data_IF_630201108621
#
_entry.id   IF_630201108621
#
_cell.length_a   1.000
_cell.length_b   1.000
_cell.length_c   1.000
_cell.angle_alpha   90.00
_cell.angle_beta   90.00
_cell.angle_gamma   90.00
#
_symmetry.space_group_name_H-M   'P 1'
#
loop_
_entity.id
_entity.type
_entity.pdbx_description
1 polymer ?
#
# COMPACT_ATOMS: atom_id res chain seq x y z
N UNK A 1 -2.78 -6.78 31.25
CA UNK A 1 -2.16 -5.74 29.92
C UNK A 1 -3.25 -5.57 29.01
N UNK A 2 -3.57 -3.54 29.33
CA UNK A 2 -5.00 -2.92 28.11
C UNK A 2 -4.79 -3.67 26.53
N UNK A 3 -5.71 -3.63 26.33
CA UNK A 3 -6.18 -4.15 24.75
C UNK A 3 -5.56 -2.69 23.81
N UNK A 4 -5.45 -1.75 24.15
CA UNK A 4 -4.77 -0.95 23.04
C UNK A 4 -3.24 -0.62 23.17
N UNK A 5 -2.66 -0.51 24.60
CA UNK A 5 -1.32 -0.71 24.42
C UNK A 5 -0.72 -1.87 23.72
N UNK A 6 -1.65 -3.01 23.90
CA UNK A 6 -0.96 -4.21 23.66
C UNK A 6 -1.25 -4.36 22.12
N UNK A 7 -1.82 -3.77 21.26
CA UNK A 7 -2.29 -3.38 20.07
C UNK A 7 -1.37 -2.71 19.25
N UNK A 8 -1.00 -1.50 19.55
CA UNK A 8 0.31 -0.63 19.45
C UNK A 8 1.54 -1.07 19.71
N UNK A 9 1.66 -1.85 21.03
CA UNK A 9 3.14 -2.96 20.37
C UNK A 9 2.80 -3.61 19.49
N UNK A 10 2.25 -4.53 19.50
CA UNK A 10 2.27 -5.39 18.06
C UNK A 10 2.26 -4.63 16.65
N UNK A 11 1.57 -3.78 16.48
CA UNK A 11 1.67 -2.86 15.50
C UNK A 11 3.12 -2.46 14.83
N UNK A 12 3.74 -2.11 16.23
CA UNK A 12 5.17 -2.04 16.10
C UNK A 12 6.28 -3.18 16.02
N UNK A 13 6.40 -4.15 17.24
CA UNK A 13 7.03 -5.15 17.44
C UNK A 13 7.27 -6.03 16.59
N UNK A 14 6.05 -6.71 15.99
CA UNK A 14 5.69 -7.19 15.59
C UNK A 14 6.66 -7.46 13.62
N UNK A 15 6.30 -5.60 12.99
CA UNK A 15 6.94 -5.81 11.65
C UNK A 15 8.51 -5.67 11.93
N UNK A 16 8.99 -5.04 13.53
CA UNK A 16 9.96 -5.03 13.82
C UNK A 16 10.68 -5.92 13.66
N UNK A 17 10.07 -7.46 14.54
CA UNK A 17 10.63 -8.91 14.60
C UNK A 17 10.63 -9.36 13.35
N UNK A 18 9.81 -9.18 12.09
CA UNK A 18 10.05 -9.78 10.90
C UNK A 18 11.38 -9.37 10.73
N UNK A 19 11.71 -7.88 10.41
CA UNK A 19 12.78 -7.22 10.04
C UNK A 19 14.28 -7.80 10.79
N UNK A 20 14.04 -8.04 11.66
CA UNK A 20 15.21 -8.79 12.71
C UNK A 20 15.54 -9.85 11.97
N UNK A 21 14.11 -10.85 11.82
CA UNK A 21 14.21 -12.35 11.51
C UNK A 21 15.05 -12.44 10.15
N UNK A 22 14.50 -11.32 8.84
CA UNK A 22 14.67 -11.44 7.85
C UNK A 22 16.39 -10.51 7.42
N UNK A 23 16.60 -9.58 8.13
CA UNK A 23 17.99 -9.53 8.35
C UNK A 23 19.37 -10.61 8.73
N UNK A 24 18.53 -11.49 10.03
CA UNK A 24 19.47 -12.63 10.69
C UNK A 24 19.52 -13.80 9.72
N UNK A 25 18.57 -13.36 8.71
CA UNK A 25 18.77 -14.67 7.15
C UNK A 25 19.37 -14.15 5.90
N UNK A 26 19.16 -13.01 6.02
CA UNK A 26 20.20 -12.55 4.77
C UNK A 26 21.75 -12.43 5.64
N UNK A 27 22.10 -12.45 6.52
CA UNK A 27 23.58 -12.57 7.50
C UNK A 27 23.88 -14.07 7.43
N UNK A 28 23.15 -14.88 7.51
CA UNK A 28 23.60 -16.67 7.47
C UNK A 28 23.70 -16.84 6.06
N UNK A 29 22.63 -16.60 5.08
CA UNK A 29 22.90 -16.57 3.40
C UNK A 29 23.01 -15.85 3.09
N UNK A 30 24.01 -14.50 2.62
CA UNK A 30 23.98 -14.15 2.13
C UNK A 30 24.22 -14.36 0.13
N UNK A 31 23.36 -13.58 -0.20
CA UNK A 31 22.93 -13.73 -2.20
C UNK A 31 24.44 -13.34 -2.72
N UNK A 32 25.12 -14.03 -3.41
CA UNK A 32 26.35 -14.04 -4.06
C UNK A 32 26.51 -12.72 -5.01
N UNK A 33 25.44 -12.17 -5.15
CA UNK A 33 25.71 -10.88 -6.14
C UNK A 33 25.88 -9.65 -4.22
N UNK A 34 25.73 -9.29 -3.07
CA UNK A 34 26.18 -9.16 -2.26
C UNK A 34 26.90 -9.49 -1.15
N UNK A 35 28.78 -9.48 -1.57
CA UNK A 35 29.14 -9.83 -0.61
C UNK A 35 29.47 -8.98 0.78
N UNK A 36 29.84 -9.57 2.12
CA UNK A 36 29.63 -9.09 2.91
C UNK A 36 30.55 -7.55 3.28
N UNK A 37 31.52 -7.18 2.57
CA UNK A 37 32.51 -6.21 2.39
C UNK A 37 31.56 -5.31 1.97
N UNK A 38 30.48 -4.65 1.80
CA UNK A 38 29.66 -3.42 1.47
C UNK A 38 29.40 -3.08 2.74
N UNK A 39 29.55 -3.84 4.00
CA UNK A 39 28.47 -3.37 5.02
C UNK A 39 29.34 -2.18 5.47
N UNK A 40 29.07 -0.82 5.07
CA UNK A 40 29.80 0.57 5.65
C UNK A 40 29.37 1.43 6.67
N UNK A 41 30.09 1.38 7.98
CA UNK A 41 29.20 2.25 9.23
C UNK A 41 28.30 3.40 8.74
N UNK A 42 29.05 4.31 7.84
CA UNK A 42 27.69 5.34 7.31
C UNK A 42 26.46 4.90 7.18
N UNK A 43 26.39 3.88 6.23
CA UNK A 43 24.88 2.95 5.95
C UNK A 43 24.33 2.43 7.09
N UNK A 44 24.84 2.15 8.18
CA UNK A 44 24.55 1.51 9.41
C UNK A 44 23.98 2.74 10.13
N UNK A 45 24.76 3.76 10.20
CA UNK A 45 24.33 4.73 10.61
C UNK A 45 22.98 5.44 10.25
N UNK A 46 22.82 5.34 8.91
CA UNK A 46 21.92 6.20 8.31
C UNK A 46 21.00 5.46 8.59
N UNK A 47 20.91 4.35 8.40
CA UNK A 47 19.53 3.12 8.78
C UNK A 47 19.27 3.16 10.03
N UNK A 48 20.13 3.36 11.14
CA UNK A 48 19.73 3.68 12.61
C UNK A 48 19.03 5.32 12.57
N UNK A 49 19.51 6.38 12.17
CA UNK A 49 18.80 7.71 11.97
C UNK A 49 17.50 7.72 11.71
N UNK A 50 17.30 6.69 10.04
CA UNK A 50 16.08 7.09 9.85
C UNK A 50 14.72 6.16 10.63
N UNK A 51 15.83 4.94 11.53
CA UNK A 51 14.63 4.59 12.51
C UNK A 51 14.33 5.23 13.71
N UNK A 52 14.73 6.40 14.37
CA UNK A 52 14.40 7.31 15.05
C UNK A 52 13.23 8.28 14.17
N UNK A 53 13.66 8.65 13.08
CA UNK A 53 12.52 9.18 12.58
C UNK A 53 10.95 8.96 12.22
N UNK A 54 11.54 7.15 12.26
CA UNK A 54 10.45 6.81 11.82
C UNK A 54 9.36 6.91 13.04
N UNK A 55 10.01 6.31 13.92
CA UNK A 55 9.58 6.45 15.65
C UNK A 55 9.10 7.53 16.00
N UNK A 56 9.65 8.61 15.56
CA UNK A 56 9.09 10.45 15.84
C UNK A 56 7.81 10.33 15.14
N UNK A 57 8.11 10.10 13.87
CA UNK A 57 6.47 10.31 12.71
C UNK A 57 5.10 9.55 13.67
N UNK A 58 5.67 8.11 13.74
CA UNK A 58 4.35 6.87 14.13
C UNK A 58 4.13 7.89 15.50
N UNK A 59 4.91 8.17 16.80
CA UNK A 59 4.50 9.21 17.78
C UNK A 59 4.09 10.01 17.61
N UNK A 60 4.16 10.83 16.68
CA UNK A 60 3.62 12.49 15.87
C UNK A 60 2.04 11.83 15.36
N UNK A 61 2.01 10.67 14.84
CA UNK A 61 1.21 10.23 13.99
C UNK A 61 0.53 9.83 15.18
N UNK A 62 0.18 8.77 16.40
CA UNK A 62 -0.37 8.67 17.49
C UNK A 62 -0.97 10.37 18.21
N UNK A 63 -0.39 10.90 18.34
CA UNK A 63 -0.87 12.37 19.09
C UNK A 63 -1.86 12.77 18.19
N UNK A 64 -1.53 13.39 16.82
CA UNK A 64 -2.11 13.51 15.87
C UNK A 64 -3.75 12.75 15.73
N UNK A 65 -3.77 11.54 15.97
CA UNK A 65 -4.93 10.82 16.14
C UNK A 65 -5.65 10.39 16.97
N UNK A 66 -5.05 10.53 18.50
CA UNK A 66 -5.50 10.89 19.58
C UNK A 66 -6.36 12.59 19.80
N UNK A 67 -5.60 13.26 19.27
CA UNK A 67 -6.26 14.70 19.66
C UNK A 67 -7.85 15.05 18.40
N UNK A 68 -7.20 14.25 17.19
CA UNK A 68 -8.79 14.01 16.74
C UNK A 68 -10.07 12.86 17.19
N UNK A 69 -9.17 12.28 17.89
CA UNK A 69 -10.35 11.50 18.80
C UNK A 69 -10.77 12.47 20.48
N UNK A 70 -10.52 13.44 20.17
CA UNK A 70 -10.96 14.58 21.56
C UNK A 70 -10.08 14.43 22.75
N UNK A 71 -8.94 13.36 22.86
CA UNK A 71 -8.26 13.29 23.93
C UNK A 71 -7.33 14.48 23.90
N UNK A 72 -7.18 14.97 25.27
CA UNK A 72 -5.85 16.02 25.63
C UNK A 72 -4.11 16.12 24.85
N UNK A 73 -3.60 17.31 24.69
CA UNK A 73 -2.16 16.99 24.03
C UNK A 73 -1.63 16.93 25.22
N UNK A 74 -1.29 15.31 25.31
CA UNK A 74 0.23 14.77 26.32
C UNK A 74 1.18 14.63 25.38
N UNK A 75 2.35 14.95 26.04
CA UNK A 75 3.92 14.72 25.40
C UNK A 75 4.52 13.37 25.97
N UNK A 76 5.40 12.82 25.65
CA UNK A 76 6.10 11.59 25.84
C UNK A 76 5.81 10.55 26.64
N UNK A 77 5.79 11.19 28.18
CA UNK A 77 5.39 10.91 29.68
C UNK A 77 4.43 10.59 29.37
N UNK A 78 3.11 11.09 29.20
CA UNK A 78 2.08 11.28 29.27
C UNK A 78 1.04 10.54 27.86
N UNK A 79 1.44 9.83 27.42
CA UNK A 79 1.36 8.86 26.16
C UNK A 79 0.57 7.96 26.89
N UNK A 80 1.59 7.18 27.88
CA UNK A 80 1.25 5.54 28.26
C UNK A 80 -0.15 5.74 29.14
N UNK A 81 -0.84 7.03 29.39
CA UNK A 81 -1.58 7.31 30.48
C UNK A 81 -2.61 7.53 29.72
N UNK A 82 -2.52 8.02 28.53
CA UNK A 82 -3.84 8.47 27.59
C UNK A 82 -3.91 7.07 26.92
N UNK A 83 -3.13 6.21 26.65
CA UNK A 83 -3.41 5.27 26.00
C UNK A 83 -4.00 4.05 26.36
N UNK A 84 -3.93 4.03 27.87
CA UNK A 84 -4.51 3.35 28.87
C UNK A 84 -6.03 3.50 28.84
N UNK A 85 -6.58 4.92 28.76
CA UNK A 85 -7.92 5.61 29.13
C UNK A 85 -8.16 5.12 27.21
N UNK A 86 -7.66 5.22 26.25
CA UNK A 86 -8.08 4.94 24.93
C UNK A 86 -8.80 4.34 24.80
N UNK A 87 -10.12 4.12 24.15
CA UNK A 87 -10.96 2.89 23.08
C UNK A 87 -9.95 2.26 21.91
N UNK A 88 -9.79 0.98 22.30
CA UNK A 88 -9.15 0.07 21.59
C UNK A 88 -9.52 0.19 20.24
N UNK A 89 -10.53 0.81 19.78
CA UNK A 89 -11.35 0.99 18.76
C UNK A 89 -10.60 1.67 17.71
N UNK A 90 -10.23 2.85 18.32
CA UNK A 90 -9.41 3.66 17.56
C UNK A 90 -8.30 3.08 17.69
N UNK A 91 -7.55 2.90 18.01
CA UNK A 91 -5.63 1.96 18.29
C UNK A 91 -6.41 1.58 17.15
N UNK A 92 -6.85 0.13 17.16
CA UNK A 92 -7.39 -0.87 15.96
C UNK A 92 -7.22 -0.35 14.65
N UNK A 93 -7.73 1.04 14.19
CA UNK A 93 -8.80 1.26 13.19
C UNK A 93 -7.03 2.03 12.72
N UNK A 94 -5.85 2.64 13.45
CA UNK A 94 -4.71 3.11 12.97
C UNK A 94 -3.44 2.09 13.08
N UNK A 95 -3.59 0.95 13.84
CA UNK A 95 -2.95 -0.23 14.05
C UNK A 95 -2.60 -0.36 12.49
N UNK A 96 -2.94 -0.71 11.68
CA UNK A 96 -2.47 -1.10 10.62
C UNK A 96 -1.64 -0.22 9.61
N UNK A 97 -1.83 1.10 10.09
CA UNK A 97 -1.62 2.29 9.33
C UNK A 97 -0.04 2.64 9.93
N UNK A 98 0.54 2.24 11.39
CA UNK A 98 1.25 1.86 12.21
C UNK A 98 2.42 0.98 11.68
N UNK A 99 1.52 -0.59 11.39
CA UNK A 99 2.36 -1.38 10.95
C UNK A 99 2.98 -1.37 9.46
N UNK A 100 2.20 -0.57 8.29
CA UNK A 100 2.62 -0.31 7.75
C UNK A 100 4.01 0.32 7.33
N UNK A 101 3.61 1.79 7.71
CA UNK A 101 5.13 2.67 8.29
C UNK A 101 6.23 2.14 8.68
N UNK A 102 6.36 0.74 9.41
CA UNK A 102 7.36 0.73 10.01
C UNK A 102 7.88 -0.39 9.20
N UNK A 103 6.64 -0.96 8.57
CA UNK A 103 7.11 -2.11 7.55
C UNK A 103 7.98 -1.70 5.93
N UNK A 104 7.65 -0.48 5.89
CA UNK A 104 8.09 0.48 4.92
C UNK A 104 9.49 1.03 5.26
N UNK A 105 9.59 1.13 6.96
CA UNK A 105 11.04 1.88 6.80
C UNK A 105 11.66 0.34 6.91
N UNK A 106 11.65 -0.80 7.54
CA UNK A 106 12.47 -1.56 7.37
C UNK A 106 12.82 -2.27 5.83
N UNK A 107 11.82 -2.12 4.79
CA UNK A 107 12.38 -2.02 3.48
C UNK A 107 13.34 -0.50 2.79
N UNK A 108 13.16 0.66 3.24
CA UNK A 108 13.92 1.38 3.30
C UNK A 108 15.48 1.08 4.04
N UNK A 109 15.50 0.55 5.19
CA UNK A 109 16.74 0.12 5.66
C UNK A 109 17.54 -0.89 5.17
N UNK A 110 16.72 -1.66 4.41
CA UNK A 110 17.58 -2.87 4.34
C UNK A 110 18.03 -2.48 2.89
N UNK A 111 17.22 -1.41 2.01
CA UNK A 111 17.92 -0.95 1.20
C UNK A 111 19.36 -0.49 1.26
N UNK A 112 19.36 0.50 1.84
CA UNK A 112 20.29 1.27 2.50
C UNK A 112 21.41 0.60 2.95
N UNK A 113 21.49 -0.72 3.72
CA UNK A 113 22.36 -1.34 4.14
C UNK A 113 22.83 -2.30 2.64
N UNK A 114 22.49 -2.59 1.93
CA UNK A 114 22.51 -3.26 0.56
C UNK A 114 23.34 -2.79 -0.38
N UNK A 115 22.94 -1.39 -0.41
CA UNK A 115 23.06 -0.64 -1.55
C UNK A 115 23.63 0.91 -1.38
N UNK A 116 23.75 0.99 -0.30
CA UNK A 116 23.57 2.41 0.13
C UNK A 116 22.27 3.60 0.39
N UNK A 117 22.57 4.97 0.73
CA UNK A 117 21.31 5.51 0.91
C UNK A 117 20.95 6.03 -0.06
N UNK A 118 21.41 6.47 -1.41
CA UNK A 118 20.98 7.18 -2.67
C UNK A 118 20.00 5.83 -2.99
N UNK A 119 20.49 4.44 -3.22
CA UNK A 119 19.80 3.58 -3.36
C UNK A 119 18.48 3.09 -2.89
N UNK A 120 18.72 3.41 -1.11
CA UNK A 120 17.81 2.70 -0.29
C UNK A 120 16.44 4.37 -0.72
N UNK A 121 16.75 5.36 -1.00
CA UNK A 121 15.52 6.65 -1.09
C UNK A 121 15.35 5.76 -2.44
N UNK A 122 16.14 5.63 -3.68
CA UNK A 122 15.47 4.97 -4.95
C UNK A 122 14.70 3.83 -4.84
N UNK A 123 14.95 2.98 -3.96
CA UNK A 123 14.30 1.78 -3.93
C UNK A 123 13.05 1.81 -3.26
N UNK A 124 12.94 2.97 -2.10
CA UNK A 124 11.66 3.00 -1.75
C UNK A 124 11.04 4.11 -1.99
N UNK A 125 10.92 4.59 -3.12
CA UNK A 125 10.36 5.65 -3.61
C UNK A 125 9.64 4.50 -5.21
N UNK A 126 10.91 3.96 -6.00
CA UNK A 126 10.52 2.23 -6.70
C UNK A 126 9.14 1.84 -5.94
N UNK A 127 9.67 0.99 -4.93
CA UNK A 127 8.86 0.48 -4.28
C UNK A 127 7.57 0.74 -3.71
N UNK A 128 7.09 2.43 -3.67
CA UNK A 128 5.90 3.18 -3.54
C UNK A 128 5.28 3.52 -4.39
N UNK A 129 5.83 3.80 -5.31
CA UNK A 129 5.39 4.02 -6.91
C UNK A 129 4.93 2.24 -7.80
N UNK A 130 5.70 1.61 -7.75
CA UNK A 130 5.44 0.33 -8.14
C UNK A 130 3.95 -0.28 -7.46
N UNK A 131 4.04 0.14 -5.77
CA UNK A 131 3.02 -0.28 -5.64
C UNK A 131 1.02 0.42 -5.36
N UNK A 132 1.82 2.04 -5.83
CA UNK A 132 0.46 2.45 -6.43
C UNK A 132 0.26 2.08 -8.09
N UNK A 133 1.25 2.05 -8.53
CA UNK A 133 1.16 1.78 -9.93
C UNK A 133 0.59 0.43 -10.28
N UNK A 134 0.60 -0.58 -9.42
CA UNK A 134 0.71 -2.19 -10.07
C UNK A 134 0.03 -2.41 -8.68
N UNK A 135 0.22 -2.85 -7.78
CA UNK A 135 -0.04 -3.59 -6.60
C UNK A 135 -1.67 -2.68 -6.65
N UNK A 136 -1.85 -1.81 -5.90
CA UNK A 136 -3.12 -0.91 -6.00
C UNK A 136 -4.25 -1.30 -7.02
N UNK A 137 -4.06 -1.21 -8.14
CA UNK A 137 -4.89 -1.54 -8.96
C UNK A 137 -5.30 -3.32 -9.19
N UNK A 138 -4.17 -3.54 -8.82
CA UNK A 138 -4.14 -5.36 -8.65
C UNK A 138 -5.14 -5.59 -7.22
N UNK A 139 -5.12 -4.84 -6.30
CA UNK A 139 -5.80 -5.63 -5.35
C UNK A 139 -6.61 -5.28 -5.10
N UNK A 140 -6.85 -3.64 -5.41
CA UNK A 140 -8.60 -3.25 -5.92
C UNK A 140 -9.41 -3.98 -6.67
N UNK A 141 -8.91 -4.41 -7.75
CA UNK A 141 -9.84 -5.86 -8.76
C UNK A 141 -9.83 -7.04 -8.18
N UNK A 142 -8.99 -7.63 -6.97
CA UNK A 142 -9.46 -8.40 -6.58
C UNK A 142 -10.22 -8.27 -5.67
N UNK A 143 -10.27 -7.18 -4.84
CA UNK A 143 -11.44 -7.31 -3.78
C UNK A 143 -12.52 -6.98 -4.71
N UNK A 144 -12.56 -6.10 -5.40
CA UNK A 144 -13.83 -6.12 -6.28
C UNK A 144 -14.55 -7.51 -6.99
N UNK A 145 -13.61 -8.16 -7.23
CA UNK A 145 -13.84 -9.41 -7.59
C UNK A 145 -14.63 -10.66 -6.56
N UNK A 146 -14.24 -10.46 -5.10
CA UNK A 146 -14.41 -11.08 -3.97
C UNK A 146 -15.29 -10.36 -3.13
N UNK A 147 -16.00 -8.79 -3.12
CA UNK A 147 -16.71 -8.06 -2.55
C UNK A 147 -17.77 -8.56 -3.25
N UNK A 148 -17.61 -8.42 -4.61
CA UNK A 148 -18.97 -8.35 -5.87
C UNK A 148 -20.07 -9.65 -5.47
N UNK A 149 -19.47 -10.62 -5.45
CA UNK A 149 -20.25 -11.93 -5.25
C UNK A 149 -20.89 -12.01 -3.87
N UNK A 150 -20.22 -11.16 -2.42
CA UNK A 150 -20.42 -10.98 -1.09
C UNK A 150 -21.46 -10.15 -1.27
N UNK A 151 -21.64 -8.80 -2.02
CA UNK A 151 -22.57 -7.78 -1.88
C UNK A 151 -23.75 -8.16 -2.95
N UNK A 152 -23.31 -9.04 -3.82
CA UNK A 152 -25.11 -9.62 -4.58
C UNK A 152 -25.46 -10.30 -3.39
N UNK A 153 -24.91 -11.03 -2.77
CA UNK A 153 -25.93 -12.32 -1.12
C UNK A 153 -26.60 -11.15 -0.42
N UNK A 154 -25.11 -10.43 0.35
CA UNK A 154 -25.50 -9.51 1.23
C UNK A 154 -26.83 -8.82 1.04
N UNK A 155 -26.38 -8.00 -0.20
CA UNK A 155 -27.77 -6.72 -0.02
C UNK A 155 -29.13 -7.44 -1.03
N UNK A 156 -28.92 -8.55 -1.66
CA UNK A 156 -30.25 -9.51 -1.60
C UNK A 156 -30.66 -9.98 -0.34
N UNK A 157 -29.91 -9.95 0.88
CA UNK A 157 -31.20 -10.73 1.52
C UNK A 157 -30.89 -9.79 3.58
N UNK A 158 -30.20 -8.09 3.33
CA UNK A 158 -30.50 -7.66 3.79
C UNK A 158 -30.78 -6.32 4.25
N UNK A 159 -30.77 -5.95 3.00
CA UNK A 159 -31.09 -3.94 2.52
C UNK A 159 -30.14 -3.26 2.33
N UNK A 160 -29.40 -3.59 3.79
CA UNK A 160 -28.19 -2.19 3.80
C UNK A 160 -26.98 -1.64 2.86
N UNK A 161 -26.85 -0.57 2.94
CA UNK A 161 -25.94 0.06 1.59
C UNK A 161 -24.55 0.41 1.87
N UNK A 162 -23.96 -0.22 1.22
CA UNK A 162 -22.28 0.09 1.52
C UNK A 162 -21.39 1.13 0.72
N UNK A 163 -22.21 2.60 0.81
CA UNK A 163 -21.76 3.26 0.09
C UNK A 163 -20.47 4.05 0.61
N UNK A 164 -19.56 3.40 1.75
CA UNK A 164 -18.30 3.96 1.67
C UNK A 164 -17.15 3.00 1.49
N UNK A 165 -18.09 2.13 0.71
CA UNK A 165 -16.86 1.01 0.25
C UNK A 165 -16.80 0.99 -1.25
N UNK A 166 -17.81 1.40 -1.74
CA UNK A 166 -17.68 2.09 -3.13
C UNK A 166 -16.83 3.15 -3.27
N UNK A 167 -16.95 4.20 -2.24
CA UNK A 167 -16.64 5.54 -2.14
C UNK A 167 -14.97 5.07 -2.18
N UNK A 168 -14.53 4.29 -1.26
CA UNK A 168 -12.99 3.88 -1.22
C UNK A 168 -12.28 3.53 -2.46
N UNK A 169 -13.03 2.18 -2.81
CA UNK A 169 -12.78 1.60 -4.39
C UNK A 169 -12.56 2.53 -5.27
N UNK A 170 -13.38 3.35 -5.63
CA UNK A 170 -13.22 4.86 -6.52
C UNK A 170 -11.83 5.81 -6.19
N UNK A 171 -11.46 5.87 -5.07
CA UNK A 171 -10.46 6.98 -4.78
C UNK A 171 -9.22 6.19 -5.22
N UNK A 172 -9.08 4.97 -4.29
CA UNK A 172 -8.32 4.37 -4.99
C UNK A 172 -7.97 4.17 -6.58
N UNK A 173 -8.79 3.77 -6.97
CA UNK A 173 -8.57 3.35 -8.71
C UNK A 173 -8.45 4.63 -9.27
N UNK A 174 -9.28 5.93 -9.05
CA UNK A 174 -8.82 6.65 -9.37
C UNK A 174 -7.31 7.47 -9.27
N UNK A 175 -6.80 7.15 -7.94
CA UNK A 175 -5.64 7.26 -7.51
C UNK A 175 -4.67 6.78 -8.36
N UNK A 176 -4.72 5.17 -8.53
CA UNK A 176 -3.56 4.55 -9.05
C UNK A 176 -3.54 4.96 -10.60
N UNK A 177 -4.90 5.04 -11.80
CA UNK A 177 -5.17 5.46 -12.89
C UNK A 177 -4.88 6.82 -13.09
N UNK A 178 -4.80 7.90 -12.08
CA UNK A 178 -4.21 9.11 -12.38
C UNK A 178 -2.24 8.91 -12.08
N UNK A 179 -2.08 8.14 -11.49
CA UNK A 179 -0.32 7.88 -11.46
C UNK A 179 -0.03 7.21 -12.47
N UNK A 180 -0.59 6.02 -13.04
CA UNK A 180 -0.60 5.22 -14.07
C UNK A 180 -0.34 6.47 -15.76
N UNK A 181 -1.27 7.70 -15.68
CA UNK A 181 -1.59 8.22 -16.67
C UNK A 181 -0.72 9.37 -16.79
N UNK A 182 0.15 9.81 -15.66
CA UNK A 182 1.19 11.05 -15.06
C UNK A 182 2.66 10.17 -15.12
N UNK A 183 2.69 8.79 -15.17
CA UNK A 183 3.78 7.91 -15.12
C UNK A 183 4.14 8.00 -17.27
N UNK A 184 2.66 7.62 -17.71
CA UNK A 184 2.34 7.85 -19.41
C UNK A 184 3.24 8.99 -19.89
N UNK A 185 2.59 10.35 -18.93
CA UNK A 185 2.95 11.45 -19.80
C UNK A 185 4.66 12.05 -19.39
N UNK A 186 4.82 11.60 -18.40
CA UNK A 186 6.27 11.53 -17.89
C UNK A 186 7.26 10.97 -18.83
N UNK A 187 6.90 9.40 -19.48
CA UNK A 187 7.86 8.59 -20.12
C UNK A 187 7.79 9.73 -21.74
N UNK A 188 6.84 10.57 -21.92
CA UNK A 188 6.64 10.77 -23.45
C UNK A 188 7.41 12.06 -23.74
N UNK A 189 7.55 13.13 -22.51
CA UNK A 189 7.83 14.53 -21.90
C UNK A 189 9.62 14.19 -21.76
N UNK A 190 9.72 13.31 -20.89
CA UNK A 190 11.43 12.88 -19.95
C UNK A 190 11.75 12.22 -21.03
N UNK A 191 12.26 12.29 -22.39
CA UNK A 191 13.16 11.22 -22.93
C UNK A 191 14.70 10.93 -22.35
N UNK A 192 14.60 10.94 -21.01
CA UNK A 192 15.67 11.01 -20.02
C UNK A 192 15.21 9.59 -19.14
N UNK A 193 15.75 8.38 -20.02
CA UNK A 193 15.97 7.20 -19.64
C UNK A 193 17.01 6.81 -18.59
N UNK A 194 17.62 8.24 -18.08
CA UNK A 194 18.64 8.39 -17.35
C UNK A 194 18.55 8.44 -15.46
N UNK A 195 17.06 9.09 -15.11
CA UNK A 195 16.57 8.60 -13.96
C UNK A 195 16.60 7.49 -13.01
N UNK A 196 17.91 6.64 -12.37
CA UNK A 196 18.10 5.94 -11.97
C UNK A 196 16.70 5.40 -10.85
N UNK A 197 16.10 6.20 -10.29
CA UNK A 197 14.73 6.74 -10.11
C UNK A 197 13.00 5.99 -11.17
N UNK A 198 13.36 5.90 -12.43
CA UNK A 198 12.28 6.23 -12.68
C UNK A 198 12.37 5.10 -13.79
N UNK A 199 13.22 4.43 -13.77
CA UNK A 199 13.66 3.13 -14.54
C UNK A 199 13.04 2.03 -14.78
N UNK A 200 12.76 1.64 -13.52
CA UNK A 200 12.15 0.34 -13.43
C UNK A 200 10.35 0.50 -13.70
N UNK A 201 9.98 1.91 -13.12
CA UNK A 201 8.77 2.20 -14.20
C UNK A 201 8.60 2.29 -15.03
N UNK A 202 9.80 3.14 -16.42
CA UNK A 202 9.65 2.89 -17.62
C UNK A 202 9.79 1.53 -18.47
N UNK A 203 10.24 0.81 -18.00
CA UNK A 203 9.94 -0.55 -18.06
C UNK A 203 8.62 -1.28 -18.12
N UNK A 204 7.59 -0.85 -17.43
CA UNK A 204 6.50 -1.21 -17.04
C UNK A 204 5.98 -0.72 -18.57
N UNK A 205 5.79 0.79 -18.89
CA UNK A 205 5.90 1.77 -19.88
C UNK A 205 5.72 0.85 -20.68
N UNK A 206 7.02 0.67 -21.22
CA UNK A 206 7.90 -0.03 -22.12
C UNK A 206 7.16 -0.89 -22.97
N UNK A 207 6.31 -2.20 -21.59
CA UNK A 207 5.38 -3.15 -21.99
C UNK A 207 4.31 -2.34 -22.33
N UNK A 208 3.58 -2.02 -23.58
CA UNK A 208 2.32 -1.51 -23.64
C UNK A 208 1.41 -2.18 -23.58
N UNK A 209 1.28 -3.92 -23.99
CA UNK A 209 0.43 -4.42 -23.31
C UNK A 209 0.14 -4.81 -21.52
N UNK A 210 1.00 -4.71 -20.70
CA UNK A 210 0.90 -4.54 -19.03
C UNK A 210 0.42 -3.31 -19.25
N UNK A 211 1.08 -1.90 -19.32
CA UNK A 211 0.71 -0.76 -19.25
C UNK A 211 -1.05 -0.23 -19.31
N UNK A 212 -1.28 -1.46 -20.49
CA UNK A 212 -2.68 -0.97 -21.43
C UNK A 212 -3.62 -1.63 -20.26
N UNK A 213 -3.17 -3.18 -19.93
CA UNK A 213 -4.22 -3.66 -19.03
C UNK A 213 -4.17 -3.24 -17.82
N UNK A 214 -3.21 -2.61 -16.89
CA UNK A 214 -3.23 -1.75 -15.79
C UNK A 214 -4.30 -0.52 -15.70
N UNK A 215 -3.95 -0.02 -17.17
CA UNK A 215 -4.96 1.21 -16.83
C UNK A 215 -6.34 1.13 -17.12
N UNK A 216 -6.87 -0.49 -17.74
CA UNK A 216 -8.17 -0.85 -18.14
C UNK A 216 -8.57 -1.40 -16.56
N UNK A 217 -7.68 -1.91 -15.97
CA UNK A 217 -8.20 -2.40 -14.67
C UNK A 217 -8.65 -1.27 -13.68
N UNK A 218 -7.80 -0.62 -13.63
CA UNK A 218 -8.03 0.97 -12.82
C UNK A 218 -8.97 1.43 -13.39
N UNK A 219 -9.80 1.38 -14.57
CA UNK A 219 -10.62 2.48 -15.22
C UNK A 219 -11.84 1.56 -14.74
N UNK A 220 -11.85 0.40 -14.95
CA UNK A 220 -12.81 -0.39 -14.74
C UNK A 220 -13.00 -0.72 -13.27
N UNK A 221 -12.47 -0.62 -12.50
CA UNK A 221 -12.19 -0.52 -11.04
C UNK A 221 -13.44 1.06 -10.61
N UNK A 222 -12.54 2.21 -11.05
CA UNK A 222 -13.08 3.44 -10.99
C UNK A 222 -14.85 3.11 -11.09
N UNK A 223 -15.06 2.88 -12.47
CA UNK A 223 -16.50 2.71 -12.82
C UNK A 223 -17.24 1.41 -12.26
N UNK A 224 -16.81 0.79 -11.94
CA UNK A 224 -17.08 -0.62 -10.49
C UNK A 224 -17.71 0.73 -9.19
N UNK A 225 -17.06 1.46 -8.98
CA UNK A 225 -16.87 2.73 -7.46
C UNK A 225 -18.03 3.07 -7.76
N UNK A 226 -18.24 4.27 -9.54
CA UNK A 226 -19.33 5.04 -9.75
C UNK A 226 -20.25 4.37 -9.93
N UNK A 227 -20.43 3.09 -10.37
CA UNK A 227 -21.97 2.15 -10.45
C UNK A 227 -22.28 2.17 -9.24
N UNK A 228 -21.73 2.06 -8.18
CA UNK A 228 -22.02 1.30 -6.81
C UNK A 228 -22.36 2.47 -6.40
N UNK A 229 -22.46 3.85 -6.64
CA UNK A 229 -22.46 4.98 -5.83
C UNK A 229 -23.87 5.49 -6.53
N UNK A 230 -23.83 5.52 -8.08
CA UNK A 230 -24.93 6.32 -8.23
C UNK A 230 -26.34 5.11 -9.44
N UNK A 231 -26.13 3.78 -9.53
CA UNK A 231 -26.89 2.90 -9.96
C UNK A 231 -27.56 2.34 -8.71
N UNK A 232 -26.72 1.76 -7.80
CA UNK A 232 -27.43 1.08 -6.59
C UNK A 232 -28.82 2.05 -6.01
N UNK A 233 -27.92 3.21 -5.20
CA UNK A 233 -29.22 3.44 -4.94
C UNK A 233 -30.81 3.76 -5.78
N UNK A 234 -30.56 3.98 -7.11
CA UNK A 234 -31.73 4.55 -7.30
C UNK A 234 -32.31 3.34 -8.71
N UNK A 235 -32.02 2.02 -9.19
CA UNK A 235 -32.47 1.13 -9.34
C UNK A 235 -31.44 -0.31 -9.26
N UNK A 236 -31.82 -0.43 -8.02
CA UNK A 236 -31.05 -2.09 -7.48
C UNK A 236 -30.82 -2.70 -8.09
N UNK A 237 -31.65 -4.07 -8.52
CA UNK A 237 -31.12 -4.95 -9.32
C UNK A 237 -30.60 -4.87 -10.59
N UNK A 238 -30.52 -3.58 -11.69
CA UNK A 238 -30.06 -3.35 -12.38
C UNK A 238 -28.62 -3.08 -12.09
N UNK A 239 -28.30 -2.07 -10.78
CA UNK A 239 -27.31 -1.89 -10.56
C UNK A 239 -26.13 -3.40 -10.04
N UNK A 240 -26.49 -4.24 -9.45
CA UNK A 240 -25.98 -4.85 -9.07
C UNK A 240 -25.88 -5.77 -10.28
N UNK A 241 -26.73 -5.99 -11.27
CA UNK A 241 -26.65 -6.99 -12.60
C UNK A 241 -25.25 -6.14 -13.43
N UNK A 242 -25.16 -5.05 -13.39
CA UNK A 242 -24.19 -4.02 -13.63
C UNK A 242 -22.69 -4.35 -13.06
N UNK A 243 -22.92 -4.06 -12.07
CA UNK A 243 -21.33 -4.76 -11.24
C UNK A 243 -21.32 -5.76 -11.17
N UNK A 244 -21.97 -6.86 -11.32
CA UNK A 244 -21.31 -8.52 -11.41
C UNK A 244 -21.10 -8.15 -12.69
N UNK A 245 -21.06 -7.68 -14.00
CA UNK A 245 -21.13 -7.71 -15.04
C UNK A 245 -19.44 -7.15 -15.09
N UNK A 246 -19.17 -5.89 -14.67
CA UNK A 246 -18.09 -5.33 -14.32
C UNK A 246 -17.36 -6.19 -14.15
N UNK A 247 -17.37 -7.36 -12.54
CA UNK A 247 -16.67 -7.79 -11.86
C UNK A 247 -15.87 -8.94 -12.46
N UNK A 248 -16.98 -9.63 -13.83
CA UNK A 248 -16.63 -10.85 -14.47
C UNK A 248 -15.52 -10.25 -14.92
N UNK A 249 -16.23 -9.12 -15.99
CA UNK A 249 -14.92 -8.28 -17.35
C UNK A 249 -13.78 -8.13 -16.01
N UNK A 250 -13.25 -7.35 -15.13
CA UNK A 250 -12.14 -7.72 -14.04
C UNK A 250 -11.55 -8.79 -14.54
N UNK A 251 -11.72 -10.03 -14.00
CA UNK A 251 -11.16 -11.63 -14.13
C UNK A 251 -10.15 -11.67 -14.78
N UNK A 252 -10.72 -11.99 -16.25
CA UNK A 252 -9.73 -11.91 -17.68
C UNK A 252 -8.52 -11.08 -17.65
N UNK A 253 -8.81 -9.87 -16.88
CA UNK A 253 -7.92 -8.85 -17.49
C UNK A 253 -6.80 -8.68 -16.07
N UNK A 254 -7.17 -9.30 -14.65
CA UNK A 254 -6.28 -10.24 -13.74
C UNK A 254 -5.48 -11.14 -14.45
N UNK A 255 -5.75 -12.32 -15.14
CA UNK A 255 -5.32 -13.21 -15.63
C UNK A 255 -4.13 -12.80 -16.68
N UNK A 256 -4.62 -12.00 -17.45
CA UNK A 256 -3.50 -10.98 -18.38
C UNK A 256 -2.11 -10.53 -17.75
N UNK A 257 -2.86 -9.82 -16.82
CA UNK A 257 -2.09 -8.50 -15.98
C UNK A 257 -0.81 -9.43 -15.26
N UNK A 258 -1.29 -10.88 -14.93
CA UNK A 258 -0.70 -12.11 -14.10
C UNK A 258 0.34 -12.14 -14.82
N UNK A 259 -0.06 -12.62 -15.95
CA UNK A 259 0.70 -13.44 -17.31
C UNK A 259 2.07 -12.57 -17.64
N UNK A 260 1.59 -10.67 -17.86
CA UNK A 260 2.55 -10.21 -17.75
C UNK A 260 3.31 -9.43 -17.21
N UNK A 261 3.14 -9.80 -15.60
CA UNK A 261 3.90 -9.69 -14.45
C UNK A 261 5.11 -10.88 -14.47
N UNK A 262 4.43 -11.79 -14.30
CA UNK A 262 5.37 -12.98 -14.56
C UNK A 262 6.41 -13.06 -15.86
N UNK A 263 5.84 -12.33 -16.93
CA UNK A 263 6.55 -12.70 -18.43
C UNK A 263 7.68 -11.73 -18.36
N UNK A 264 7.81 -10.56 -17.67
CA UNK A 264 8.53 -9.67 -17.20
C UNK A 264 9.78 -9.63 -16.69
N UNK A 265 10.10 -10.77 -15.62
CA UNK A 265 11.00 -11.53 -15.17
C UNK A 265 12.43 -11.95 -16.02
N UNK A 266 13.57 -11.38 -15.86
CA UNK A 266 14.24 -12.35 -16.81
C UNK A 266 14.65 -13.72 -16.09
#
# INVERSE_FOLDING_TARGET
>A
MNSTKKLLMEAILIPLIFWVVMWGLFYLHPSPDLPRENYNVSWLITAAISFFLTLAFVFWYVQRMLRKAGYPQVGFRGLPKVLREADPTIVNSSARDMFIIVLLWGSFSTAVLLKGPKWGIVLTLNFAMAFVVIALPVMVSMMVAVISVSLWLSESLTGKQLSKIFKAILMFSLASGGSLVSLGLLAIHLNVSNTAVIRPLLKIYINRGLYHNLLLLSSLDALYGLAGILLLPRKRKLGLSVLLLIAVAIVPLLVEVFIGLYSTQP
#
